data_IF_906223246099
#
_entry.id   IF_906223246099
#
_cell.length_a   1.000
_cell.length_b   1.000
_cell.length_c   1.000
_cell.angle_alpha   90.00
_cell.angle_beta   90.00
_cell.angle_gamma   90.00
#
_symmetry.space_group_name_H-M   'P 1'
#
loop_
_entity.id
_entity.type
_entity.pdbx_description
1 polymer ?
#
# COMPACT_ATOMS: atom_id res chain seq x y z
N UNK A 1 5.30 13.38 -24.08
CA UNK A 1 4.97 13.78 -22.84
C UNK A 1 3.10 13.95 -22.53
N UNK A 2 2.90 14.95 -23.28
CA UNK A 2 1.47 15.76 -22.93
C UNK A 2 0.25 14.81 -23.44
N UNK A 3 0.55 13.77 -24.94
CA UNK A 3 -0.21 13.49 -25.58
C UNK A 3 -0.23 12.05 -25.13
N UNK A 4 0.43 11.86 -24.07
CA UNK A 4 0.39 10.16 -23.86
C UNK A 4 -1.04 10.88 -22.15
N UNK A 5 -0.27 11.41 -21.33
CA UNK A 5 -0.80 11.82 -20.62
C UNK A 5 -2.82 12.46 -21.19
N UNK A 6 -2.85 12.77 -21.87
CA UNK A 6 -4.10 13.10 -22.57
C UNK A 6 -5.12 12.06 -22.65
N UNK A 7 -3.98 10.65 -23.14
CA UNK A 7 -4.48 9.54 -23.69
C UNK A 7 -4.79 8.81 -22.35
N UNK A 8 -4.36 8.85 -21.15
CA UNK A 8 -5.01 8.62 -19.68
C UNK A 8 -5.82 9.05 -19.52
N UNK A 9 -5.78 10.57 -19.27
CA UNK A 9 -7.09 11.00 -18.94
C UNK A 9 -8.49 10.67 -19.62
N UNK A 10 -8.52 10.88 -21.01
CA UNK A 10 -9.86 10.24 -21.92
C UNK A 10 -9.85 9.01 -21.56
N UNK A 11 -9.04 7.86 -20.98
CA UNK A 11 -9.30 6.10 -21.25
C UNK A 11 -10.28 6.17 -19.72
N UNK A 12 -9.39 6.97 -18.43
CA UNK A 12 -10.51 7.30 -17.43
C UNK A 12 -12.02 7.32 -17.14
N UNK A 13 -12.36 6.60 -16.75
CA UNK A 13 -13.93 6.57 -16.55
C UNK A 13 -14.16 7.91 -15.32
N UNK A 14 -15.31 8.56 -15.71
CA UNK A 14 -15.77 9.42 -15.34
C UNK A 14 -15.95 9.30 -13.84
N UNK A 15 -16.96 7.96 -13.81
CA UNK A 15 -17.37 7.90 -11.87
C UNK A 15 -15.98 7.58 -11.45
N UNK A 16 -14.88 7.56 -11.52
CA UNK A 16 -13.30 7.05 -11.24
C UNK A 16 -13.48 8.35 -9.76
N UNK A 17 -13.07 7.88 -8.91
CA UNK A 17 -12.86 8.75 -7.90
C UNK A 17 -11.01 9.39 -7.56
N UNK A 18 -10.76 10.04 -8.44
CA UNK A 18 -9.59 10.09 -8.70
C UNK A 18 -8.21 11.03 -7.10
N UNK A 19 -9.16 11.59 -6.21
CA UNK A 19 -8.50 11.72 -5.13
C UNK A 19 -8.21 10.55 -3.87
N UNK A 20 -8.83 9.53 -4.16
CA UNK A 20 -8.77 8.36 -3.29
C UNK A 20 -7.56 7.69 -4.61
N UNK A 21 -7.62 7.77 -5.62
CA UNK A 21 -6.29 7.17 -6.14
C UNK A 21 -4.95 8.39 -5.79
N UNK A 22 -4.87 9.54 -5.95
CA UNK A 22 -3.98 10.04 -5.46
C UNK A 22 -3.76 9.61 -3.86
N UNK A 23 -4.65 9.48 -3.26
CA UNK A 23 -4.16 9.72 -1.98
C UNK A 23 -3.49 8.07 -1.56
N UNK A 24 -3.99 7.02 -2.29
CA UNK A 24 -3.33 5.60 -2.50
C UNK A 24 -1.32 5.47 -2.96
N UNK A 25 -1.59 6.06 -4.28
CA UNK A 25 -0.11 6.46 -4.22
C UNK A 25 0.53 7.11 -3.31
N UNK A 26 -0.31 8.38 -3.20
CA UNK A 26 1.09 9.00 -1.96
C UNK A 26 1.02 8.13 -0.86
N UNK A 27 0.43 7.24 -0.32
CA UNK A 27 0.73 6.41 0.63
C UNK A 27 1.53 5.51 0.64
N UNK A 28 1.40 4.82 -0.70
CA UNK A 28 2.78 4.07 -1.37
C UNK A 28 3.79 4.90 -1.79
N UNK A 29 3.94 5.92 -1.94
CA UNK A 29 5.28 6.53 -2.37
C UNK A 29 5.60 6.85 -0.94
N UNK A 30 5.31 7.53 0.00
CA UNK A 30 5.29 7.12 1.19
C UNK A 30 6.39 6.61 1.90
N UNK A 31 5.85 5.37 1.66
CA UNK A 31 6.02 4.05 2.81
C UNK A 31 7.14 3.44 1.62
N UNK A 32 7.79 3.90 0.46
CA UNK A 32 8.84 3.57 -0.02
C UNK A 32 9.97 4.37 0.34
N UNK A 33 9.97 5.61 0.37
CA UNK A 33 10.58 6.64 0.70
C UNK A 33 10.75 6.73 1.92
N UNK A 34 10.22 6.23 3.14
CA UNK A 34 10.12 5.83 4.28
C UNK A 34 11.03 4.59 4.49
N UNK A 35 10.90 3.48 3.88
CA UNK A 35 11.86 2.57 4.14
C UNK A 35 13.14 2.76 3.34
N UNK A 36 13.22 3.36 2.31
CA UNK A 36 14.43 4.09 1.45
C UNK A 36 15.35 4.47 2.54
N UNK A 37 14.68 5.53 3.22
CA UNK A 37 15.78 6.86 4.08
C UNK A 37 15.76 6.21 5.56
N UNK A 38 15.26 5.10 5.96
CA UNK A 38 15.71 4.92 7.38
C UNK A 38 16.09 3.56 7.50
N UNK A 39 16.08 2.61 6.63
CA UNK A 39 16.77 1.01 6.52
C UNK A 39 18.02 1.58 6.13
N UNK A 40 19.15 1.08 6.92
CA UNK A 40 20.15 1.38 6.69
C UNK A 40 20.97 -0.47 6.70
N UNK A 41 21.89 -0.25 6.32
CA UNK A 41 23.12 -1.99 5.67
C UNK A 41 24.14 -1.52 6.25
N UNK A 42 24.92 -1.94 7.29
CA UNK A 42 26.24 -1.85 7.56
C UNK A 42 27.11 -3.22 7.42
N UNK A 43 28.23 -2.82 6.45
CA UNK A 43 29.09 -4.23 6.29
C UNK A 43 30.28 -3.85 7.44
N UNK A 44 29.99 -4.82 8.20
CA UNK A 44 31.22 -5.29 9.43
C UNK A 44 31.47 -6.73 9.71
N UNK A 45 32.85 -6.63 9.70
CA UNK A 45 33.18 -8.32 9.94
C UNK A 45 32.82 -9.65 9.02
N UNK A 46 32.54 -9.06 7.73
CA UNK A 46 32.53 -10.07 6.27
C UNK A 46 30.64 -10.50 6.61
N UNK A 47 29.80 -9.56 7.08
CA UNK A 47 28.22 -9.62 6.90
C UNK A 47 27.80 -8.34 7.14
N UNK A 48 26.47 -8.72 6.68
CA UNK A 48 25.46 -7.45 6.70
C UNK A 48 24.50 -7.22 7.83
N UNK A 49 24.24 -5.83 8.44
CA UNK A 49 23.72 -5.82 9.72
C UNK A 49 22.66 -4.59 9.69
N UNK A 50 21.27 -4.60 9.87
CA UNK A 50 20.69 -3.73 9.51
C UNK A 50 21.14 -2.79 10.83
N UNK A 51 20.57 -1.63 10.23
CA UNK A 51 20.99 -0.49 10.79
C UNK A 51 19.74 0.33 10.37
N UNK A 52 19.68 2.06 11.54
CA UNK A 52 18.94 3.07 10.93
C UNK A 52 19.63 3.97 11.50
N UNK A 53 19.37 5.44 10.63
CA UNK A 53 19.56 6.55 10.84
C UNK A 53 19.15 7.30 12.10
N UNK A 54 17.87 6.92 12.32
CA UNK A 54 16.86 7.50 13.65
C UNK A 54 18.02 6.86 14.55
N UNK A 55 18.40 5.70 14.75
CA UNK A 55 19.28 5.37 16.25
C UNK A 55 20.61 6.26 16.27
N UNK A 56 21.09 6.92 15.70
CA UNK A 56 22.34 7.80 15.86
C UNK A 56 22.11 9.23 15.99
N UNK A 57 20.90 9.25 15.16
CA UNK A 57 20.56 10.73 14.89
C UNK A 57 18.63 10.75 15.29
N UNK A 58 18.51 10.88 16.52
CA UNK A 58 17.46 10.91 16.93
C UNK A 58 17.10 12.41 16.98
N UNK A 59 17.19 13.38 16.44
CA UNK A 59 16.27 14.46 16.10
C UNK A 59 16.06 14.34 14.53
N UNK A 60 16.21 13.37 14.00
CA UNK A 60 15.84 12.87 12.74
C UNK A 60 14.14 12.29 12.70
N UNK A 61 14.19 11.99 14.54
CA UNK A 61 12.79 11.20 13.80
C UNK A 61 11.66 11.49 13.76
N UNK A 62 11.29 13.00 14.04
CA UNK A 62 10.20 13.92 13.38
C UNK A 62 9.77 13.95 11.77
N UNK A 63 10.97 13.52 11.28
CA UNK A 63 10.87 13.26 9.56
C UNK A 63 10.21 12.12 9.01
N UNK A 64 10.07 10.64 10.33
CA UNK A 64 9.52 9.26 10.38
C UNK A 64 8.17 9.73 9.79
N UNK A 65 7.63 10.40 10.62
CA UNK A 65 5.98 10.76 10.55
C UNK A 65 5.60 11.50 9.44
N UNK A 66 6.37 12.02 8.57
CA UNK A 66 5.85 12.45 6.85
C UNK A 66 5.78 10.60 6.21
N UNK A 67 6.50 10.06 6.75
CA UNK A 67 6.80 8.99 5.67
C UNK A 67 6.06 7.85 6.20
N UNK A 68 5.58 7.64 7.59
CA UNK A 68 4.34 6.46 7.60
C UNK A 68 3.21 6.83 7.13
N UNK A 69 2.79 6.64 6.06
CA UNK A 69 1.29 6.39 5.54
C UNK A 69 0.15 5.54 5.94
N UNK A 70 1.07 4.49 6.58
CA UNK A 70 -0.21 3.12 6.78
C UNK A 70 -1.34 3.70 6.66
N UNK A 71 -1.29 4.28 7.30
CA UNK A 71 -3.05 5.13 8.22
C UNK A 71 -4.03 5.32 6.96
N UNK A 72 -3.28 6.49 5.68
CA UNK A 72 -3.63 6.63 4.66
C UNK A 72 -4.25 5.18 3.89
N UNK A 73 -2.67 4.23 3.82
CA UNK A 73 -3.46 3.20 3.29
C UNK A 73 -4.71 2.74 3.44
N UNK A 74 -4.91 2.08 4.64
CA UNK A 74 -5.96 1.35 5.30
C UNK A 74 -7.19 2.20 5.25
N UNK A 75 -7.13 3.58 4.83
CA UNK A 75 -8.41 4.64 5.01
C UNK A 75 -8.88 3.90 3.60
N UNK A 76 -8.19 4.19 2.74
CA UNK A 76 -8.26 4.04 1.41
C UNK A 76 -8.88 2.59 0.94
N UNK A 77 -7.99 1.67 1.48
CA UNK A 77 -8.38 0.20 1.39
C UNK A 77 -9.48 -0.14 1.99
N UNK A 78 -9.99 0.54 3.21
CA UNK A 78 -11.75 0.42 3.98
C UNK A 78 -12.47 0.73 2.87
N UNK A 79 -12.09 2.24 2.26
CA UNK A 79 -12.94 2.68 1.15
C UNK A 79 -12.92 2.14 -0.27
N UNK A 80 -12.53 1.16 -0.52
CA UNK A 80 -12.68 1.20 -2.00
C UNK A 80 -12.76 -0.68 -1.75
N UNK A 81 -12.61 -1.16 -1.05
CA UNK A 81 -13.01 -2.54 -0.31
C UNK A 81 -14.61 -2.92 -0.05
N UNK A 82 -15.21 -1.70 0.44
CA UNK A 82 -16.38 -1.74 1.06
C UNK A 82 -17.48 -1.23 -0.43
N UNK A 83 -17.12 -0.07 -1.17
CA UNK A 83 -17.22 0.27 -2.26
C UNK A 83 -17.52 -1.02 -3.42
N UNK A 84 -16.42 -1.49 -2.89
CA UNK A 84 -16.58 -2.69 -4.21
C UNK A 84 -17.21 -3.77 -3.94
N UNK A 85 -16.97 -3.80 -2.85
CA UNK A 85 -18.23 -5.07 -2.02
C UNK A 85 -19.97 -4.59 -2.30
N UNK A 86 -20.15 -3.55 -2.11
CA UNK A 86 -21.59 -3.08 -1.98
C UNK A 86 -21.90 -3.12 -3.99
N UNK A 87 -20.70 -2.45 -4.90
CA UNK A 87 -21.11 -2.28 -6.27
C UNK A 87 -21.07 -4.11 -7.26
N UNK A 88 -20.51 -4.87 -6.23
CA UNK A 88 -20.60 -6.48 -6.71
C UNK A 88 -22.01 -7.16 -6.73
N UNK A 89 -22.40 -6.82 -5.22
CA UNK A 89 -23.78 -6.96 -4.44
C UNK A 89 -24.76 -6.36 -5.38
N UNK A 90 -25.10 -5.31 -5.70
CA UNK A 90 -25.60 -5.01 -6.83
C UNK A 90 -25.70 -5.09 -7.98
N UNK A 91 -24.50 -6.35 -8.70
CA UNK A 91 -24.46 -6.71 -9.74
C UNK A 91 -24.95 -8.23 -9.45
N UNK A 92 -25.21 -8.66 -8.46
CA UNK A 92 -25.58 -10.30 -8.35
C UNK A 92 -24.25 -10.88 -7.45
N UNK A 93 -23.06 -10.67 -7.72
CA UNK A 93 -21.90 -11.18 -7.59
C UNK A 93 -21.59 -11.64 -6.24
N UNK A 94 -21.35 -13.17 -6.24
CA UNK A 94 -21.55 -14.04 -4.75
C UNK A 94 -19.61 -13.22 -4.06
N UNK A 95 -20.54 -12.90 -3.06
CA UNK A 95 -18.97 -12.29 -2.19
C UNK A 95 -17.69 -13.66 -1.76
N UNK A 96 -17.87 -14.82 -2.51
CA UNK A 96 -16.33 -15.55 -3.02
C UNK A 96 -15.90 -15.32 -3.83
N UNK A 97 -16.95 -15.17 -5.41
CA UNK A 97 -16.56 -14.59 -6.60
C UNK A 97 -15.33 -13.00 -6.17
N UNK A 98 -15.89 -12.34 -5.71
CA UNK A 98 -15.88 -10.70 -5.16
C UNK A 98 -14.66 -11.16 -4.42
N UNK A 99 -14.24 -12.11 -3.55
CA UNK A 99 -12.98 -11.72 -2.69
C UNK A 99 -11.88 -12.40 -3.37
N UNK A 100 -12.01 -13.84 -3.91
CA UNK A 100 -11.23 -14.60 -4.90
C UNK A 100 -10.77 -13.27 -5.93
N UNK A 101 -11.38 -12.92 -6.54
CA UNK A 101 -10.78 -12.19 -7.41
C UNK A 101 -9.84 -10.45 -6.61
N UNK A 102 -9.94 -10.06 -5.53
CA UNK A 102 -9.68 -9.42 -5.13
C UNK A 102 -8.11 -9.99 -4.58
N UNK A 103 -8.19 -11.30 -3.48
CA UNK A 103 -7.17 -11.93 -3.39
C UNK A 103 -6.19 -12.21 -4.37
N UNK A 104 -6.87 -12.76 -5.62
CA UNK A 104 -5.36 -13.05 -6.72
C UNK A 104 -4.60 -12.28 -7.26
N UNK A 105 -5.01 -10.90 -7.08
CA UNK A 105 -4.73 -9.82 -7.68
C UNK A 105 -3.73 -9.44 -6.34
N UNK A 106 -3.70 -9.60 -5.12
CA UNK A 106 -2.76 -9.32 -3.87
C UNK A 106 -1.52 -10.50 -3.79
N UNK A 107 -1.98 -11.61 -3.85
CA UNK A 107 -1.29 -12.64 -3.74
C UNK A 107 -0.34 -13.15 -4.98
N UNK A 108 -1.00 -12.89 -6.32
CA UNK A 108 -0.17 -13.60 -7.53
C UNK A 108 1.23 -12.65 -7.77
N UNK A 109 1.52 -11.38 -7.44
CA UNK A 109 2.89 -10.98 -6.73
C UNK A 109 3.50 -11.04 -5.64
N UNK A 110 3.02 -11.82 -4.67
CA UNK A 110 3.72 -12.43 -3.08
C UNK A 110 3.98 -13.93 -4.62
N UNK A 111 3.68 -14.51 -4.75
CA UNK A 111 4.19 -15.84 -5.15
C UNK A 111 5.54 -15.98 -5.42
N UNK A 112 5.48 -14.97 -6.43
CA UNK A 112 6.63 -14.44 -7.37
C UNK A 112 7.98 -13.54 -6.33
N UNK A 113 7.24 -12.76 -5.51
CA UNK A 113 8.50 -12.20 -4.79
C UNK A 113 9.16 -13.59 -3.93
N UNK A 114 8.25 -14.55 -3.33
CA UNK A 114 8.36 -15.16 -2.47
C UNK A 114 9.04 -16.54 -3.08
N UNK A 115 9.23 -16.97 -4.38
CA UNK A 115 9.62 -17.75 -5.09
C UNK A 115 11.35 -17.15 -5.89
N UNK A 116 11.40 -15.64 -6.04
CA UNK A 116 12.91 -15.32 -6.48
C UNK A 116 13.24 -14.83 -5.21
N UNK A 117 12.98 -14.74 -4.09
CA UNK A 117 13.77 -14.98 -2.69
C UNK A 117 13.78 -16.05 -2.00
N UNK A 118 13.15 -17.15 -2.60
CA UNK A 118 14.06 -18.29 -1.97
C UNK A 118 14.87 -19.10 -2.89
N UNK A 119 14.85 -18.86 -3.96
CA UNK A 119 15.89 -18.76 -4.95
C UNK A 119 17.39 -18.24 -5.10
N UNK A 120 16.98 -17.15 -4.59
CA UNK A 120 18.00 -16.12 -4.28
C UNK A 120 18.55 -16.10 -3.10
N UNK A 121 17.82 -16.81 -1.89
CA UNK A 121 18.46 -17.15 -0.72
C UNK A 121 19.21 -18.74 -0.75
N UNK A 122 18.70 -19.52 -1.82
CA UNK A 122 19.28 -20.59 -2.19
C UNK A 122 20.65 -20.60 -2.48
N UNK A 123 20.79 -19.49 -3.67
CA UNK A 123 22.08 -19.45 -4.23
C UNK A 123 23.05 -18.35 -3.83
N UNK A 124 22.83 -17.52 -2.57
CA UNK A 124 23.66 -16.99 -1.63
C UNK A 124 23.87 -18.00 -0.54
N UNK A 125 23.16 -19.05 0.24
CA UNK A 125 23.65 -20.14 0.86
C UNK A 125 24.54 -20.93 0.31
N UNK A 126 24.63 -21.43 -1.04
CA UNK A 126 25.48 -22.00 -1.64
C UNK A 126 26.77 -21.53 -1.97
N UNK A 127 26.58 -20.15 -1.86
CA UNK A 127 27.88 -19.07 -2.14
C UNK A 127 28.86 -18.97 -1.43
N UNK A 128 28.60 -19.38 -0.13
CA UNK A 128 29.14 -19.30 1.63
C UNK A 128 29.05 -18.18 2.13
N UNK A 129 27.95 -17.08 1.26
CA UNK A 129 27.17 -16.42 2.47
C UNK A 129 26.88 -16.07 4.02
N UNK A 130 27.19 -15.50 4.46
CA UNK A 130 26.88 -15.68 5.93
C UNK A 130 25.51 -15.86 6.19
N UNK A 131 25.50 -16.44 7.50
CA UNK A 131 24.06 -16.57 7.67
C UNK A 131 23.18 -15.58 8.36
N UNK A 132 23.89 -14.56 9.16
CA UNK A 132 23.62 -13.29 9.32
C UNK A 132 23.40 -12.56 8.04
N UNK A 133 23.72 -12.70 7.15
CA UNK A 133 23.68 -11.58 6.16
C UNK A 133 22.35 -12.25 5.11
N UNK A 134 22.28 -13.72 5.32
CA UNK A 134 21.09 -13.80 4.32
C UNK A 134 19.67 -14.00 5.30
N UNK A 135 19.62 -14.07 6.68
CA UNK A 135 19.21 -13.68 7.24
C UNK A 135 18.56 -12.07 7.17
N UNK A 136 19.32 -11.61 7.28
CA UNK A 136 19.10 -9.80 7.35
C UNK A 136 18.23 -9.36 5.68
N UNK A 137 18.96 -10.01 4.68
CA UNK A 137 18.35 -9.92 3.13
C UNK A 137 17.03 -10.17 3.26
N UNK A 138 16.68 -11.86 3.81
CA UNK A 138 15.40 -11.98 3.58
C UNK A 138 14.24 -11.76 4.26
N UNK A 139 14.52 -11.21 5.56
CA UNK A 139 13.89 -10.82 6.78
C UNK A 139 13.73 -9.14 5.93
N UNK A 140 14.58 -8.64 5.55
CA UNK A 140 14.31 -7.28 4.86
C UNK A 140 13.42 -7.23 4.16
N UNK A 141 13.87 -7.77 2.78
CA UNK A 141 12.87 -8.31 1.20
C UNK A 141 11.69 -8.48 1.84
N UNK A 142 11.77 -9.65 3.18
CA UNK A 142 9.82 -10.21 3.15
C UNK A 142 9.00 -9.16 4.39
N UNK A 143 9.58 -7.98 4.72
CA UNK A 143 9.15 -7.37 5.85
C UNK A 143 7.55 -6.60 5.43
N UNK A 144 7.45 -5.83 4.57
CA UNK A 144 6.47 -5.78 3.59
C UNK A 144 5.02 -6.37 3.65
N UNK A 145 5.45 -8.00 4.17
CA UNK A 145 4.68 -8.75 3.83
C UNK A 145 3.33 -8.65 4.90
N UNK A 146 3.69 -8.80 6.11
CA UNK A 146 2.76 -8.30 6.87
C UNK A 146 2.16 -7.52 6.74
N UNK A 147 2.18 -5.82 6.46
CA UNK A 147 1.10 -5.28 6.12
C UNK A 147 0.34 -5.91 4.85
N UNK A 148 0.40 -6.56 4.16
CA UNK A 148 0.01 -7.03 3.13
C UNK A 148 -1.41 -8.04 4.15
N UNK A 149 -0.67 -8.87 4.55
CA UNK A 149 -1.76 -9.63 5.67
C UNK A 149 -2.38 -9.47 6.50
N UNK A 150 -2.32 -8.02 6.99
CA UNK A 150 -3.68 -7.34 7.33
C UNK A 150 -4.74 -6.71 6.34
N UNK A 151 -4.10 -6.20 5.34
CA UNK A 151 -5.23 -5.91 4.30
C UNK A 151 -5.78 -6.67 3.70
N UNK A 152 -5.30 -7.90 3.87
CA UNK A 152 -6.01 -8.80 3.12
C UNK A 152 -6.73 -9.75 3.92
N UNK A 153 -6.78 -9.72 5.53
CA UNK A 153 -7.90 -9.95 6.24
C UNK A 153 -8.40 -8.90 6.65
N UNK A 154 -8.20 -7.87 6.39
CA UNK A 154 -9.54 -6.90 6.77
C UNK A 154 -10.08 -6.69 5.61
N UNK A 155 -9.69 -7.09 4.28
CA UNK A 155 -10.33 -7.25 3.10
C UNK A 155 -10.98 -8.63 3.25
N UNK A 156 -11.07 -9.58 3.47
CA UNK A 156 -12.02 -10.73 3.54
C UNK A 156 -13.01 -10.13 4.84
N UNK A 157 -12.87 -9.69 5.68
CA UNK A 157 -13.54 -9.39 7.24
C UNK A 157 -14.56 -8.22 6.46
N UNK A 158 -14.27 -7.79 5.57
CA UNK A 158 -15.12 -6.40 5.39
C UNK A 158 -17.19 -6.21 5.41
N UNK A 159 -17.52 -7.74 5.12
CA UNK A 159 -18.70 -7.82 5.57
C UNK A 159 -19.08 -7.39 6.44
N UNK A 160 -18.51 -8.28 7.68
CA UNK A 160 -18.49 -8.15 9.22
C UNK A 160 -18.07 -6.58 9.89
N UNK A 161 -16.64 -6.09 9.41
CA UNK A 161 -16.33 -4.58 9.68
C UNK A 161 -16.73 -3.62 9.35
N UNK A 162 -17.25 -3.76 7.97
CA UNK A 162 -17.51 -2.46 7.42
C UNK A 162 -19.20 -1.34 8.36
N UNK A 163 -19.41 -1.86 8.69
CA UNK A 163 -20.18 -1.24 9.61
C UNK A 163 -20.31 -1.13 10.69
N UNK A 164 -18.69 -1.31 11.46
CA UNK A 164 -18.51 -1.26 12.61
C UNK A 164 -17.97 0.14 13.05
N UNK A 165 -18.26 0.90 14.04
CA UNK A 165 -18.18 2.44 14.05
C UNK A 165 -16.21 2.52 14.54
N UNK A 166 -15.40 3.45 13.84
CA UNK A 166 -13.79 3.08 14.74
C UNK A 166 -13.60 3.15 16.24
N UNK A 167 -14.78 3.90 17.11
CA UNK A 167 -14.59 3.87 18.37
C UNK A 167 -14.20 3.01 18.95
N UNK A 168 -14.75 1.55 18.39
CA UNK A 168 -14.75 0.22 18.89
C UNK A 168 -13.28 -0.05 18.76
N UNK A 169 -12.32 -0.29 17.58
CA UNK A 169 -11.52 -0.68 17.41
C UNK A 169 -10.31 0.40 18.12
N UNK A 170 -10.76 1.51 18.41
CA UNK A 170 -9.98 2.33 19.20
C UNK A 170 -10.03 2.09 21.08
N UNK A 171 -10.89 1.86 20.99
CA UNK A 171 -11.28 1.33 22.34
C UNK A 171 -10.24 0.09 23.13
N UNK A 172 -10.63 -0.80 22.15
CA UNK A 172 -9.57 -1.75 22.19
C UNK A 172 -8.52 -1.31 22.18
N UNK A 173 -7.76 -0.97 21.70
CA UNK A 173 -6.56 -0.25 21.45
C UNK A 173 -5.74 0.08 22.63
N UNK A 174 -7.05 1.24 22.97
CA UNK A 174 -6.64 1.86 24.12
C UNK A 174 -6.62 1.11 25.58
N UNK A 175 -7.51 -0.01 25.40
CA UNK A 175 -7.43 -0.66 26.52
C UNK A 175 -6.47 -1.74 26.89
N UNK A 176 -5.82 -2.63 25.68
CA UNK A 176 -4.74 -2.83 25.44
C UNK A 176 -3.42 -2.42 26.20
N UNK A 177 -3.45 -1.43 25.22
CA UNK A 177 -1.96 -0.18 25.83
C UNK A 177 -2.05 0.17 27.00
N UNK A 178 -3.40 0.43 27.67
CA UNK A 178 -3.62 1.15 29.50
C UNK A 178 -3.12 -0.03 30.39
N UNK A 179 -3.69 -1.57 29.87
CA UNK A 179 -3.12 -2.71 30.38
C UNK A 179 -1.40 -3.29 30.49
N UNK A 180 -1.01 -2.88 29.38
CA UNK A 180 0.45 -3.24 29.15
C UNK A 180 1.27 -1.81 29.34
N UNK A 181 1.28 -0.89 29.13
CA UNK A 181 2.32 0.19 29.80
C UNK A 181 1.88 1.42 30.68
N UNK A 182 0.36 1.29 31.29
CA UNK A 182 -0.06 1.90 32.20
C UNK A 182 -0.36 0.86 33.59
N UNK A 183 -0.20 -0.30 33.70
CA UNK A 183 -0.76 -0.90 34.61
C UNK A 183 0.10 -2.29 34.59
N UNK A 184 1.07 -2.08 33.58
CA UNK A 184 2.18 -3.34 33.79
C UNK A 184 1.77 -4.88 33.58
N UNK A 185 0.22 -4.76 32.87
CA UNK A 185 -0.63 -5.98 33.57
C UNK A 185 -0.46 -7.17 32.00
N UNK A 186 -0.63 -8.24 32.07
CA UNK A 186 -0.99 -8.55 30.57
C UNK A 186 0.16 -9.39 30.37
N UNK A 187 -0.02 -10.60 29.39
CA UNK A 187 0.98 -11.35 28.49
C UNK A 187 1.80 -10.59 27.66
N UNK A 188 2.81 -11.07 27.11
CA UNK A 188 3.70 -9.66 25.93
C UNK A 188 2.92 -10.17 24.94
N UNK A 189 2.11 -10.99 24.05
CA UNK A 189 1.27 -11.58 23.12
C UNK A 189 0.24 -10.58 23.24
N UNK A 190 -0.27 -9.96 24.15
CA UNK A 190 -1.68 -8.84 24.15
C UNK A 190 -1.54 -8.20 23.43
N UNK A 191 -0.08 -7.18 23.11
CA UNK A 191 -0.01 -6.30 22.06
C UNK A 191 -0.55 -6.91 20.79
N UNK A 192 -0.14 -8.04 20.23
CA UNK A 192 -0.45 -8.37 19.33
C UNK A 192 -2.22 -8.03 18.71
N UNK A 193 -2.80 -8.00 19.68
CA UNK A 193 -4.42 -7.86 19.39
C UNK A 193 -4.45 -6.44 18.73
N UNK A 194 -3.62 -5.32 18.81
CA UNK A 194 -3.69 -4.23 18.26
C UNK A 194 -3.19 -4.27 16.81
N UNK A 195 -2.21 -5.51 16.30
CA UNK A 195 -1.42 -5.64 15.13
C UNK A 195 -3.52 -5.50 13.80
N UNK A 196 -4.47 -6.37 14.79
CA UNK A 196 -6.12 -6.19 13.83
C UNK A 196 -6.39 -4.85 13.94
N UNK A 197 -6.73 -4.48 15.58
CA UNK A 197 -7.67 -3.46 16.31
C UNK A 197 -6.56 -2.19 15.88
N UNK A 198 -5.83 -1.96 15.51
CA UNK A 198 -5.08 -0.51 15.41
C UNK A 198 -4.96 -0.24 13.52
N UNK A 199 -4.93 -1.21 13.20
CA UNK A 199 -5.16 -0.73 11.57
C UNK A 199 -6.75 -1.06 10.90
N UNK A 200 -7.86 -1.36 11.95
CA UNK A 200 -8.87 -1.49 11.93
C UNK A 200 -9.72 -0.10 11.82
N UNK A 201 -9.06 0.72 12.79
CA UNK A 201 -9.24 2.15 12.95
C UNK A 201 -9.41 3.29 11.30
N UNK A 202 -8.23 2.99 11.01
CA UNK A 202 -8.42 3.90 9.83
C UNK A 202 -9.08 3.02 8.80
N UNK A 203 -9.52 1.40 8.73
CA UNK A 203 -10.34 1.05 7.53
C UNK A 203 -11.58 1.36 7.87
N UNK A 204 -11.89 0.89 9.24
CA UNK A 204 -13.64 1.50 9.27
C UNK A 204 -13.85 3.06 8.85
N UNK A 205 -12.72 3.89 9.41
CA UNK A 205 -13.33 5.37 8.72
C UNK A 205 -13.16 5.49 7.32
N UNK A 206 -12.54 4.65 7.02
CA UNK A 206 -12.47 4.28 5.14
C UNK A 206 -14.04 3.95 4.77
N UNK A 207 -14.59 2.69 5.54
CA UNK A 207 -15.48 2.27 5.01
C UNK A 207 -16.83 3.14 5.50
N UNK A 208 -16.98 3.95 6.40
CA UNK A 208 -17.62 4.95 6.57
C UNK A 208 -17.67 5.78 5.09
N UNK A 209 -17.34 6.18 5.26
CA UNK A 209 -16.92 7.17 4.13
C UNK A 209 -17.26 6.65 2.56
N UNK A 210 -17.16 5.31 2.56
CA UNK A 210 -17.89 4.62 1.24
C UNK A 210 -19.09 4.83 1.29
N UNK A 211 -19.89 4.48 2.51
CA UNK A 211 -21.04 4.16 2.25
C UNK A 211 -22.01 5.30 2.50
N UNK A 212 -21.15 6.73 2.12
CA UNK A 212 -21.67 7.93 2.22
C UNK A 212 -21.95 8.92 4.09
N UNK A 213 -21.71 7.95 4.70
CA UNK A 213 -21.60 8.88 5.68
C UNK A 213 -21.12 10.04 5.58
N UNK A 214 -21.71 11.31 6.26
CA UNK A 214 -21.23 12.83 6.15
C UNK A 214 -20.03 13.00 6.77
N UNK A 215 -18.54 13.02 6.54
CA UNK A 215 -17.68 13.05 6.95
C UNK A 215 -17.60 14.82 7.14
N UNK A 216 -18.11 15.76 7.72
CA UNK A 216 -18.00 17.12 7.58
C UNK A 216 -16.83 17.54 7.89
N UNK A 217 -16.39 18.97 7.57
CA UNK A 217 -15.21 19.44 7.50
C UNK A 217 -14.64 19.49 9.12
N UNK A 218 -15.87 19.96 9.98
CA UNK A 218 -15.53 20.00 11.57
C UNK A 218 -14.81 18.74 11.86
N UNK A 219 -15.48 17.16 11.90
CA UNK A 219 -15.19 16.17 11.85
C UNK A 219 -13.87 15.64 11.50
N UNK A 220 -13.40 16.10 9.90
CA UNK A 220 -11.73 16.26 9.71
C UNK A 220 -11.20 16.77 10.58
N UNK A 221 -11.38 17.87 10.83
CA UNK A 221 -10.41 18.85 11.74
C UNK A 221 -10.64 17.80 13.17
N UNK A 222 -11.47 17.55 13.60
CA UNK A 222 -11.56 16.70 15.22
C UNK A 222 -10.47 15.89 14.56
N UNK A 223 -10.63 14.88 13.75
CA UNK A 223 -9.75 13.74 13.78
C UNK A 223 -8.22 14.40 13.54
N UNK A 224 -7.73 15.40 12.90
CA UNK A 224 -6.95 15.93 12.50
C UNK A 224 -5.78 16.72 13.79
N UNK A 225 -6.73 17.63 14.34
CA UNK A 225 -6.09 18.53 15.52
C UNK A 225 -6.43 17.38 16.80
N UNK A 226 -7.30 16.14 17.15
CA UNK A 226 -7.05 15.66 18.54
C UNK A 226 -6.53 14.43 18.24
N UNK A 227 -6.58 13.72 17.02
CA UNK A 227 -5.59 12.86 16.94
C UNK A 227 -3.98 13.40 17.12
N UNK A 228 -3.48 14.13 16.50
CA UNK A 228 -2.73 15.67 16.68
C UNK A 228 -2.00 15.40 18.10
N UNK A 229 -3.01 15.67 19.01
CA UNK A 229 -3.03 16.60 20.27
C UNK A 229 -2.48 15.02 21.39
N UNK A 230 -3.63 14.02 21.03
CA UNK A 230 -2.74 12.82 21.53
C UNK A 230 -1.88 12.02 21.29
N UNK A 231 -1.79 12.31 20.20
CA UNK A 231 0.07 11.21 19.42
C UNK A 231 0.97 12.24 20.51
N UNK A 232 0.86 13.47 20.60
CA UNK A 232 2.25 14.54 20.88
C UNK A 232 1.91 14.32 22.03
N UNK A 233 0.54 13.97 22.93
CA UNK A 233 0.46 14.01 24.48
C UNK A 233 0.73 12.75 25.09
N UNK A 234 0.95 11.65 24.21
CA UNK A 234 1.32 10.19 24.12
C UNK A 234 2.89 10.05 24.55
N UNK A 235 3.69 10.89 23.37
CA UNK A 235 4.54 10.92 23.76
C UNK A 235 5.66 11.91 24.59
N UNK A 236 5.16 12.52 24.87
CA UNK A 236 5.69 14.09 25.58
C UNK A 236 5.44 13.12 26.75
N UNK A 237 4.26 12.80 27.58
CA UNK A 237 3.75 12.50 28.97
C UNK A 237 3.62 10.97 29.19
N UNK A 238 3.14 10.18 28.33
CA UNK A 238 3.67 8.83 28.66
C UNK A 238 4.08 7.72 28.14
N UNK A 239 5.55 8.18 27.85
CA UNK A 239 6.50 7.41 27.59
C UNK A 239 6.72 6.74 26.03
N UNK A 240 5.84 7.16 25.32
CA UNK A 240 5.88 6.56 23.61
C UNK A 240 6.93 6.73 23.25
N UNK A 241 7.67 6.18 22.38
CA UNK A 241 8.40 6.16 21.65
C UNK A 241 8.12 7.45 20.33
N UNK A 242 8.77 8.51 20.48
CA UNK A 242 8.75 9.53 19.38
C UNK A 242 8.75 9.29 17.80
N UNK A 243 9.52 7.82 17.46
CA UNK A 243 9.47 7.28 16.26
C UNK A 243 8.52 7.02 16.13
N UNK A 244 7.31 7.01 14.73
CA UNK A 244 6.53 6.76 14.17
C UNK A 244 6.86 5.03 12.90
N UNK A 245 8.03 4.76 13.35
CA UNK A 245 8.30 4.04 12.53
C UNK A 245 9.65 2.70 13.23
N UNK A 246 9.57 1.50 13.25
CA UNK A 246 10.52 0.57 13.92
C UNK A 246 12.01 0.98 13.65
N UNK A 247 12.63 1.32 15.13
CA UNK A 247 14.15 1.75 15.00
C UNK A 247 14.81 0.09 15.75
N UNK A 248 15.68 -0.76 14.98
CA UNK A 248 16.27 -1.36 15.35
C UNK A 248 16.84 -1.40 16.78
N UNK A 249 17.00 -1.66 17.97
CA UNK A 249 17.61 -2.22 18.79
C UNK A 249 16.70 -1.31 20.07
N UNK A 250 15.46 -0.49 19.50
CA UNK A 250 14.48 0.02 20.50
C UNK A 250 13.59 -0.71 21.30
N UNK A 251 13.74 -0.88 22.74
CA UNK A 251 12.97 -1.43 23.54
C UNK A 251 11.73 -1.72 23.08
N UNK A 252 11.06 -0.70 22.80
CA UNK A 252 9.18 -0.09 22.41
C UNK A 252 9.34 -0.15 20.33
N UNK A 253 8.36 -0.33 19.73
CA UNK A 253 8.22 -0.19 18.36
C UNK A 253 6.78 0.42 18.76
N UNK A 254 6.66 1.91 17.86
CA UNK A 254 4.94 2.30 17.74
C UNK A 254 4.00 1.32 16.33
N UNK A 255 5.13 0.46 15.90
CA UNK A 255 4.44 -0.19 14.54
C UNK A 255 4.23 -1.66 14.88
N UNK A 256 5.39 -2.58 16.10
CA UNK A 256 5.33 -3.81 15.61
C UNK A 256 5.00 -4.33 17.45
N UNK A 257 4.08 -4.45 17.80
CA UNK A 257 2.46 -4.29 17.23
C UNK A 257 2.24 -2.95 17.11
N UNK A 258 1.16 -2.44 16.38
CA UNK A 258 0.42 -0.78 16.68
C UNK A 258 0.54 -0.52 17.79
N UNK A 259 1.02 0.80 18.51
CA UNK A 259 0.77 1.27 19.42
C UNK A 259 -0.64 2.08 19.60
N UNK A 260 -1.11 2.64 20.57
CA UNK A 260 -2.10 3.96 21.00
C UNK A 260 -1.40 5.21 20.01
N UNK A 261 -0.07 5.30 20.46
CA UNK A 261 0.41 6.80 19.96
C UNK A 261 0.30 6.40 18.51
N UNK A 262 0.95 5.12 17.41
CA UNK A 262 0.52 5.23 16.01
C UNK A 262 -0.77 5.35 15.62
N UNK A 263 -1.71 4.65 15.84
CA UNK A 263 -3.42 4.59 16.01
C UNK A 263 -3.99 5.93 16.14
N UNK A 264 -3.65 6.91 17.22
CA UNK A 264 -3.99 8.98 17.32
C UNK A 264 -3.03 9.31 15.89
N UNK A 265 -1.81 8.95 16.00
CA UNK A 265 -1.19 9.56 14.56
C UNK A 265 -1.96 9.32 13.91
N UNK A 266 -2.08 7.87 13.47
CA UNK A 266 -3.17 7.59 11.87
C UNK A 266 -4.69 7.91 11.74
N UNK A 267 -5.24 8.76 13.20
CA UNK A 267 -6.09 9.72 13.05
C UNK A 267 -6.60 10.44 12.55
N UNK A 268 -4.94 11.10 13.15
CA UNK A 268 -4.38 12.67 12.34
C UNK A 268 -4.50 12.63 11.02
N UNK A 269 -3.70 11.44 10.45
CA UNK A 269 -3.53 11.21 9.04
C UNK A 269 -4.60 11.01 8.28
N UNK A 270 -5.78 10.63 8.79
CA UNK A 270 -7.25 9.96 8.25
C UNK A 270 -7.77 11.71 7.93
N UNK A 271 -7.95 12.37 9.16
CA UNK A 271 -8.49 13.66 9.06
C UNK A 271 -7.85 14.64 8.04
N UNK A 272 -6.57 14.59 7.98
CA UNK A 272 -5.70 15.23 7.12
C UNK A 272 -5.99 15.16 5.43
N UNK A 273 -6.06 13.57 5.34
CA UNK A 273 -6.65 13.32 4.05
C UNK A 273 -8.25 13.77 3.30
N UNK A 274 -8.79 13.52 4.58
CA UNK A 274 -10.18 13.94 4.18
C UNK A 274 -10.19 15.43 3.64
N UNK A 275 -9.35 15.96 4.74
CA UNK A 275 -9.11 17.62 4.33
C UNK A 275 -8.38 18.26 2.84
N UNK A 276 -7.65 17.07 2.59
CA UNK A 276 -7.26 17.42 1.29
C UNK A 276 -7.88 16.86 -0.22
N UNK A 277 -8.79 16.05 0.03
CA UNK A 277 -9.92 15.39 -0.54
C UNK A 277 -10.30 16.21 -1.58
N UNK A 278 -10.78 17.48 -1.68
CA UNK A 278 -11.19 18.27 -2.32
C UNK A 278 -10.32 18.84 -3.33
N UNK A 279 -9.26 19.31 -3.30
CA UNK A 279 -7.70 19.86 -3.69
C UNK A 279 -6.95 18.85 -4.81
N UNK A 280 -7.20 17.50 -3.72
CA UNK A 280 -6.71 16.51 -4.74
C UNK A 280 -7.30 16.35 -5.81
N UNK A 281 -9.03 16.18 -5.89
CA UNK A 281 -9.86 16.38 -7.13
C UNK A 281 -9.27 17.32 -8.07
N UNK A 282 -9.54 18.83 -6.98
CA UNK A 282 -8.81 19.64 -8.35
C UNK A 282 -7.81 20.01 -8.99
N UNK A 283 -6.55 18.96 -8.51
CA UNK A 283 -5.15 18.92 -8.88
C UNK A 283 -5.19 17.92 -9.69
N UNK A 284 -5.91 16.69 -9.74
CA UNK A 284 -6.32 15.65 -10.64
C UNK A 284 -7.32 15.49 -11.78
N UNK A 285 -7.23 16.80 -11.76
CA UNK A 285 -8.23 17.09 -13.38
C UNK A 285 -7.26 18.10 -14.25
N UNK A 286 -5.59 18.04 -13.67
CA UNK A 286 -4.78 17.86 -14.81
C UNK A 286 -4.01 16.81 -15.03
N UNK A 287 -4.09 16.68 -16.43
CA UNK A 287 -3.60 14.92 -17.08
C UNK A 287 -2.49 14.99 -16.78
N UNK A 288 -1.34 15.89 -16.68
CA UNK A 288 -0.49 15.46 -16.26
C UNK A 288 -0.18 14.86 -14.75
N UNK A 289 -0.60 15.36 -14.14
CA UNK A 289 -0.59 14.87 -12.40
C UNK A 289 -1.36 13.82 -12.46
N UNK A 290 -2.60 13.53 -13.07
CA UNK A 290 -3.03 12.26 -13.34
C UNK A 290 -2.40 10.86 -13.81
N UNK A 291 -1.83 11.22 -14.93
CA UNK A 291 -1.35 10.41 -15.77
C UNK A 291 -0.31 9.89 -14.48
N UNK A 292 0.70 10.82 -13.58
CA UNK A 292 1.54 9.96 -12.85
C UNK A 292 1.01 9.56 -11.69
N UNK A 293 -0.04 9.86 -11.04
CA UNK A 293 -0.65 8.80 -10.23
C UNK A 293 -1.13 7.64 -10.59
N UNK A 294 -1.84 7.74 -12.19
CA UNK A 294 -2.18 6.67 -12.87
C UNK A 294 -1.18 5.45 -12.91
N UNK A 295 -0.04 5.90 -13.54
CA UNK A 295 0.82 5.54 -13.46
C UNK A 295 1.44 4.55 -11.68
N UNK A 296 1.96 5.08 -10.95
CA UNK A 296 1.94 4.21 -9.72
C UNK A 296 0.89 3.17 -9.18
N UNK A 297 -0.40 3.76 -9.25
CA UNK A 297 -1.54 2.74 -9.30
C UNK A 297 -1.64 1.54 -10.37
N UNK A 298 -1.29 1.94 -11.36
CA UNK A 298 -1.27 0.66 -12.29
C UNK A 298 0.12 -0.31 -11.69
N UNK A 299 0.71 -0.04 -10.92
CA UNK A 299 2.03 -0.64 -10.32
C UNK A 299 2.25 -0.79 -9.17
N UNK A 300 1.27 -0.52 -8.39
CA UNK A 300 1.01 -0.25 -6.92
C UNK A 300 1.58 -1.37 -6.33
N UNK A 301 1.01 -2.51 -6.35
CA UNK A 301 1.69 -3.73 -5.72
C UNK A 301 3.19 -4.46 -6.40
N UNK A 302 3.55 -3.85 -7.37
CA UNK A 302 4.47 -4.33 -7.78
C UNK A 302 5.71 -3.14 -7.49
N UNK A 303 5.36 -1.57 -7.15
CA UNK A 303 6.35 -0.80 -6.37
C UNK A 303 6.05 -1.49 -4.71
N UNK A 304 5.01 -1.44 -4.33
CA UNK A 304 5.15 -1.79 -2.81
C UNK A 304 6.00 -3.33 -2.23
N UNK A 305 6.08 -4.45 -3.40
CA UNK A 305 6.86 -5.47 -2.92
C UNK A 305 7.99 -5.37 -3.03
N UNK A 306 8.48 -5.02 -4.21
CA UNK A 306 9.91 -4.92 -4.61
C UNK A 306 10.59 -3.58 -4.22
N UNK A 307 10.26 -2.74 -3.63
CA UNK A 307 11.45 -1.35 -3.16
C UNK A 307 12.34 -1.87 -2.69
N UNK A 308 11.87 -3.06 -1.33
CA UNK A 308 12.99 -3.24 -0.38
C UNK A 308 14.21 -4.09 -1.29
N UNK A 309 13.37 -4.87 -2.18
CA UNK A 309 14.28 -5.66 -3.27
C UNK A 309 15.26 -4.73 -4.06
N UNK A 310 14.70 -3.36 -4.29
CA UNK A 310 15.40 -2.65 -4.83
C UNK A 310 16.78 -1.78 -4.29
N UNK A 311 16.27 -1.65 -3.05
CA UNK A 311 17.57 -1.27 -2.14
C UNK A 311 18.62 -2.19 -1.86
N UNK A 312 18.22 -3.56 -1.46
CA UNK A 312 18.77 -4.76 -1.47
C UNK A 312 19.78 -4.92 -2.80
N UNK A 313 19.36 -5.11 -3.71
CA UNK A 313 20.29 -5.50 -4.94
C UNK A 313 21.06 -3.87 -5.01
N UNK A 314 20.54 -2.98 -4.81
CA UNK A 314 21.79 -1.85 -5.21
C UNK A 314 23.14 -1.70 -4.01
N UNK A 315 22.66 -2.43 -2.75
CA UNK A 315 23.40 -2.47 -1.73
C UNK A 315 24.30 -3.63 -1.85
N UNK A 316 23.89 -4.64 -2.02
CA UNK A 316 24.32 -5.81 -2.73
C UNK A 316 25.83 -5.98 -3.47
N UNK A 317 25.14 -4.87 -4.94
CA UNK A 317 25.77 -5.27 -6.13
C UNK A 317 26.85 -4.08 -6.37
N UNK A 318 26.54 -3.63 -5.10
CA UNK A 318 28.03 -2.14 -5.01
C UNK A 318 28.78 -2.67 -3.75
N UNK A 319 28.46 -3.51 -3.20
CA UNK A 319 30.22 -4.24 -2.61
C UNK A 319 31.27 -4.61 -2.84
N UNK A 320 31.07 -4.93 -4.20
CA UNK A 320 32.58 -5.04 -4.33
C UNK A 320 33.11 -4.14 -4.88
N UNK A 321 32.76 -2.78 -4.79
CA UNK A 321 33.52 -1.28 -4.74
C UNK A 321 33.49 -0.67 -3.35
N UNK A 322 33.89 -1.56 -2.71
CA UNK A 322 34.26 -1.00 -1.32
C UNK A 322 32.70 -0.71 -0.33
N UNK A 323 33.26 -0.03 0.32
CA UNK A 323 32.37 0.74 1.63
C UNK A 323 32.15 2.15 1.55
N UNK A 324 30.54 2.07 0.69
CA UNK A 324 30.19 3.72 -0.03
C UNK A 324 29.00 3.83 0.94
N UNK A 325 29.36 5.43 1.56
CA UNK A 325 28.79 6.15 2.51
C UNK A 325 27.28 6.10 1.85
N UNK A 326 26.37 5.92 3.21
CA UNK A 326 24.97 5.88 3.00
C UNK A 326 24.20 4.67 2.26
N UNK A 327 24.99 3.51 1.73
CA UNK A 327 24.79 2.26 1.88
C UNK A 327 25.53 1.15 2.89
N UNK A 328 26.76 1.16 3.03
CA UNK A 328 27.69 0.16 3.61
C UNK A 328 27.86 0.90 4.99
N UNK A 329 28.07 2.21 5.02
CA UNK A 329 28.59 2.36 6.00
C UNK A 329 27.34 2.76 7.60
N UNK A 330 27.73 3.29 8.72
CA UNK A 330 27.23 3.51 9.76
C UNK A 330 26.39 5.10 9.62
N UNK A 331 25.12 4.97 9.99
CA UNK A 331 24.42 6.08 9.56
C UNK A 331 24.30 6.96 10.38
N UNK A 332 25.47 7.20 10.95
CA UNK A 332 25.52 8.06 12.36
C UNK A 332 26.02 9.91 11.78
N UNK A 333 25.77 10.45 11.21
CA UNK A 333 25.97 11.49 9.93
C UNK A 333 25.55 12.55 9.49
N UNK A 334 25.44 14.08 9.15
CA UNK A 334 24.46 14.27 8.10
C UNK A 334 25.28 14.16 6.37
N UNK A 335 26.31 13.40 7.13
CA UNK A 335 27.25 13.07 5.17
C UNK A 335 26.67 11.93 5.13
N UNK A 336 26.05 10.82 5.54
CA UNK A 336 25.64 9.68 5.13
C UNK A 336 24.01 10.26 4.41
N UNK A 337 23.00 11.07 5.30
CA UNK A 337 22.11 11.15 5.14
C UNK A 337 22.00 11.51 3.51
N UNK A 338 23.14 12.82 3.54
CA UNK A 338 23.17 13.68 2.28
C UNK A 338 23.39 12.36 0.81
N UNK A 339 24.56 11.26 1.42
CA UNK A 339 24.89 10.28 0.24
C UNK A 339 23.72 9.33 0.35
N UNK A 340 22.44 9.09 1.08
CA UNK A 340 21.71 8.02 0.94
C UNK A 340 20.53 8.86 -0.27
N UNK A 341 20.37 10.38 -0.03
CA UNK A 341 19.66 10.79 -0.94
C UNK A 341 20.10 11.39 -2.62
N UNK A 342 21.32 10.87 -2.69
CA UNK A 342 21.64 10.83 -4.10
C UNK A 342 21.89 9.25 -4.44
N UNK A 343 21.37 8.28 -3.45
CA UNK A 343 20.70 6.90 -4.08
C UNK A 343 19.70 6.70 -4.15
N UNK A 344 19.27 7.60 -3.78
CA UNK A 344 17.35 7.18 -4.27
C UNK A 344 17.22 7.26 -5.60
N UNK A 345 17.91 7.95 -6.41
CA UNK A 345 17.52 7.74 -8.29
C UNK A 345 17.86 6.13 -8.55
N UNK A 346 18.53 5.94 -8.05
CA UNK A 346 19.24 4.53 -8.31
C UNK A 346 18.50 3.62 -7.47
N UNK A 347 18.37 3.73 -6.50
CA UNK A 347 16.82 2.71 -6.27
C UNK A 347 15.74 3.03 -7.16
N UNK A 348 15.20 4.00 -7.25
CA UNK A 348 14.10 4.30 -8.26
C UNK A 348 14.19 3.88 -9.69
N UNK A 349 15.58 3.74 -9.98
CA UNK A 349 15.99 3.10 -11.19
C UNK A 349 15.95 1.34 -11.27
N UNK A 350 16.58 1.02 -10.09
CA UNK A 350 16.25 -0.44 -10.00
C UNK A 350 15.32 -1.24 -9.62
N UNK A 351 14.31 -0.21 -9.19
CA UNK A 351 12.84 -0.19 -9.08
C UNK A 351 12.04 -0.69 -10.28
N UNK A 352 12.33 0.80 -11.60
CA UNK A 352 11.91 0.67 -12.34
C UNK A 352 12.16 -0.59 -13.35
N UNK A 353 13.33 -1.29 -12.77
CA UNK A 353 13.38 -2.63 -13.82
C UNK A 353 12.66 -3.83 -13.28
N UNK A 354 12.64 -3.60 -11.99
CA UNK A 354 11.61 -4.82 -11.39
C UNK A 354 10.30 -4.52 -11.74
N UNK A 355 10.00 -3.26 -11.92
CA UNK A 355 8.24 -3.17 -12.45
C UNK A 355 8.56 -3.50 -14.08
N UNK A 356 9.22 -3.39 -15.05
CA UNK A 356 9.16 -3.66 -15.95
C UNK A 356 9.20 -5.57 -16.63
N UNK A 357 10.19 -5.73 -15.09
CA UNK A 357 9.78 -7.35 -15.15
C UNK A 357 8.57 -7.96 -14.46
N UNK A 358 8.38 -7.92 -13.85
CA UNK A 358 7.16 -8.37 -12.90
C UNK A 358 5.71 -7.70 -12.79
N UNK A 359 5.50 -6.29 -14.09
CA UNK A 359 4.20 -5.59 -13.79
C UNK A 359 3.03 -6.88 -14.87
N UNK A 360 3.59 -7.71 -15.53
CA UNK A 360 2.64 -8.43 -16.31
C UNK A 360 2.21 -9.51 -15.14
N UNK A 361 2.30 -9.78 -13.91
CA UNK A 361 1.94 -10.62 -13.17
C UNK A 361 0.54 -9.87 -12.34
N UNK A 362 0.81 -8.63 -12.69
CA UNK A 362 -0.52 -7.68 -11.90
C UNK A 362 -1.63 -7.48 -13.43
N UNK A 363 -0.96 -7.40 -14.48
CA UNK A 363 -1.92 -7.23 -15.57
C UNK A 363 -2.32 -8.82 -16.25
N UNK A 364 -2.04 -9.76 -16.00
CA UNK A 364 -2.22 -11.10 -15.87
C UNK A 364 -4.10 -11.96 -15.74
N UNK A 365 -4.25 -10.62 -14.17
CA UNK A 365 -5.23 -10.23 -13.31
C UNK A 365 -6.63 -9.36 -13.89
N UNK A 366 -6.31 -8.81 -14.83
CA UNK A 366 -6.82 -7.89 -15.38
C UNK A 366 -7.80 -8.33 -16.71
N UNK A 367 -7.23 -9.10 -17.48
CA UNK A 367 -7.48 -9.55 -18.99
C UNK A 367 -8.68 -10.29 -18.30
N UNK A 368 -9.35 -9.94 -18.77
CA UNK A 368 -11.07 -10.92 -18.84
C UNK A 368 -10.69 -11.98 -19.52
N UNK A 369 -11.06 -13.33 -18.88
CA UNK A 369 -10.73 -14.86 -19.83
C UNK A 369 -11.94 -14.27 -21.40
N UNK A 370 -10.91 -14.54 -22.46
CA UNK A 370 -12.08 -14.60 -23.52
C UNK A 370 -13.28 -15.56 -23.45
N UNK A 371 -14.34 -15.21 -23.21
CA UNK A 371 -15.64 -16.06 -22.86
C UNK A 371 -15.32 -17.29 -23.57
N UNK A 372 -15.33 -18.54 -23.03
CA UNK A 372 -15.71 -19.74 -23.98
C UNK A 372 -17.05 -19.22 -24.72
N UNK A 373 -17.54 -18.67 -25.92
CA UNK A 373 -18.17 -18.66 -27.05
C UNK A 373 -19.22 -20.16 -26.36
N UNK A 374 -20.34 -19.59 -26.00
CA UNK A 374 -21.29 -20.73 -26.02
C UNK A 374 -21.96 -20.95 -27.42
N UNK A 375 -21.86 -21.68 -28.09
CA UNK A 375 -22.16 -22.32 -29.58
C UNK A 375 -23.12 -22.18 -30.15
N UNK A 376 -24.17 -21.42 -29.01
CA UNK A 376 -25.35 -20.96 -29.58
C UNK A 376 -25.65 -19.28 -30.06
N UNK A 377 -24.67 -19.02 -29.91
CA UNK A 377 -24.71 -17.45 -30.27
C UNK A 377 -24.42 -17.09 -32.02
N UNK A 378 -23.83 -18.06 -32.39
CA UNK A 378 -23.65 -18.03 -33.64
C UNK A 378 -25.01 -18.24 -35.11
N UNK A 379 -25.73 -19.58 -34.60
CA UNK A 379 -26.89 -19.32 -35.16
C UNK A 379 -28.09 -17.95 -34.67
N UNK A 380 -28.13 -17.46 -34.21
CA UNK A 380 -29.22 -16.19 -34.18
C UNK A 380 -28.76 -14.91 -34.84
N UNK A 381 -27.70 -14.75 -35.29
CA UNK A 381 -26.92 -13.75 -36.11
C UNK A 381 -27.21 -14.24 -37.89
N UNK A 382 -27.07 -15.02 -37.87
CA UNK A 382 -27.67 -15.76 -39.25
C UNK A 382 -28.67 -15.68 -39.64
N UNK A 383 -29.66 -15.62 -39.12
CA UNK A 383 -31.18 -14.89 -38.86
C UNK A 383 -31.81 -14.42 -39.60
N UNK A 384 -31.41 -13.41 -38.67
CA UNK A 384 -31.44 -11.78 -38.56
C UNK A 384 -30.75 -11.52 -40.02
N UNK A 385 -30.33 -12.06 -40.41
CA UNK A 385 -29.59 -11.27 -41.61
C UNK A 385 -30.11 -11.64 -43.73
N UNK A 386 -30.77 -12.51 -42.91
CA UNK A 386 -32.03 -13.56 -44.36
C UNK A 386 -33.04 -12.56 -43.76
N UNK A 387 -33.04 -12.17 -42.91
CA UNK A 387 -34.80 -11.52 -42.92
C UNK A 387 -34.84 -10.18 -43.17
N UNK A 388 -33.55 -9.61 -43.13
CA UNK A 388 -33.18 -8.06 -43.64
C UNK A 388 -33.40 -7.93 -45.02
N UNK A 389 -33.20 -8.85 -45.55
CA UNK A 389 -32.88 -9.19 -47.37
C UNK A 389 -33.64 -9.42 -47.65
N UNK A 390 -34.82 -9.93 -47.44
CA UNK A 390 -36.78 -10.84 -48.03
C UNK A 390 -36.92 -9.01 -48.12
N UNK A 391 -37.15 -8.19 -46.62
CA UNK A 391 -37.81 -7.10 -46.43
C UNK A 391 -37.10 -5.94 -47.38
N UNK A 392 -36.01 -5.85 -47.87
CA UNK A 392 -35.40 -5.15 -49.41
C UNK A 392 -36.08 -5.37 -50.65
N UNK A 393 -35.74 -6.57 -50.46
CA UNK A 393 -36.74 -6.83 -51.91
C UNK A 393 -38.28 -6.76 -52.59
N UNK A 394 -38.81 -7.34 -51.23
CA UNK A 394 -40.27 -6.66 -51.17
C UNK A 394 -40.72 -5.24 -51.69
N UNK A 395 -39.58 -4.36 -50.98
CA UNK A 395 -39.63 -2.71 -51.30
C UNK A 395 -39.29 -2.36 -52.92
N UNK A 396 -38.67 -3.49 -53.26
CA UNK A 396 -38.22 -2.97 -54.63
C UNK A 396 -39.28 -3.03 -55.84
N UNK A 397 -39.99 -3.91 -55.49
CA UNK A 397 -40.89 -5.09 -56.34
C UNK A 397 -42.44 -3.77 -56.46
N UNK A 398 -42.63 -3.41 -55.34
CA UNK A 398 -43.95 -2.09 -55.32
C UNK A 398 -43.59 -0.69 -55.77
N UNK A 399 -42.88 -0.48 -56.46
CA UNK A 399 -42.32 0.94 -56.76
C UNK A 399 -42.36 0.62 -58.73
N UNK A 400 -42.62 -0.18 -59.13
CA UNK A 400 -43.11 -0.07 -60.51
C UNK A 400 -44.40 -0.78 -61.09
N UNK A 401 -45.57 -0.24 -60.30
CA UNK A 401 -46.88 -0.22 -61.11
C UNK A 401 -47.12 1.41 -60.72
#
# INVERSE_FOLDING_TARGET
>A
MRRGARRVDAATPASRDRAVDALRAFAILGVVLGHWLVTALVAEDGALHTASPLQHLPRLTPLSWAFQTLAVFFLVGGHVATRGLVSARARGVPYGVWLRTRLTRLLRPVAALLGLWAAAATVLLLSGTSLVTLHTLVKLALSPLWFLLVLVTLTAATPLVARLHPLWPLAVVLHVDVLRFGLHLGPSWLGWVNLAAGWLVPYTLGAAWARGEPVTRRAAWTLLLGGTAATVALVLWAGYPASMVGVPGAAVSNLGPPTLAAVTFGVAQCGLALLLRDRLRSVMRRPSAWAGVALVNLSAMTVFLWHQTALLVTTVATLPAGRLPGLHTLPDGAAWVAARLLWLPVFALVLGVCRTAFHSLEEGARRPRPGRGTPGARRRSRVVRVHRDTDREAARVGRRV
#
